data_IF_906140923632
#
_entry.id   IF_906140923632
#
_cell.length_a   1.000
_cell.length_b   1.000
_cell.length_c   1.000
_cell.angle_alpha   90.00
_cell.angle_beta   90.00
_cell.angle_gamma   90.00
#
_symmetry.space_group_name_H-M   'P 1'
#
loop_
_entity.id
_entity.type
_entity.pdbx_description
1 polymer ?
#
# COMPACT_ATOMS: atom_id res chain seq x y z
N UNK A 1 -2.00 24.30 30.71
CA UNK A 1 -1.21 22.74 30.54
C UNK A 1 -2.57 22.09 29.36
N UNK A 2 -2.41 22.21 28.59
CA UNK A 2 -3.44 21.34 27.18
C UNK A 2 -2.97 20.02 27.64
N UNK A 3 -3.90 19.04 28.50
CA UNK A 3 -4.67 17.90 28.28
C UNK A 3 -5.00 17.40 27.23
N UNK A 4 -4.52 17.12 26.24
CA UNK A 4 -4.61 16.49 24.99
C UNK A 4 -5.21 15.32 25.41
N UNK A 5 -6.52 15.55 25.87
CA UNK A 5 -7.00 13.55 25.66
C UNK A 5 -6.78 13.14 25.06
N UNK A 6 -6.54 11.39 24.77
CA UNK A 6 -5.74 10.51 23.92
C UNK A 6 -7.32 10.04 23.01
N UNK A 7 -8.69 10.29 23.82
CA UNK A 7 -9.48 10.26 22.48
C UNK A 7 -9.51 11.25 21.44
N UNK A 8 -9.07 12.46 21.21
CA UNK A 8 -8.72 13.17 20.28
C UNK A 8 -7.48 12.81 19.19
N UNK A 9 -6.52 12.19 19.83
CA UNK A 9 -5.40 11.37 19.39
C UNK A 9 -6.13 10.27 18.30
N UNK A 10 -6.99 9.43 18.99
CA UNK A 10 -7.44 8.13 18.29
C UNK A 10 -8.63 8.69 17.25
N UNK A 11 -9.43 9.74 17.69
CA UNK A 11 -10.24 10.81 16.72
C UNK A 11 -9.16 10.66 15.09
N UNK A 12 -7.90 11.64 15.56
CA UNK A 12 -7.24 12.25 14.33
C UNK A 12 -6.71 11.37 13.27
N UNK A 13 -6.16 10.20 14.55
CA UNK A 13 -5.54 8.73 13.81
C UNK A 13 -6.48 8.46 12.54
N UNK A 14 -7.95 8.00 13.26
CA UNK A 14 -9.01 7.35 12.55
C UNK A 14 -9.33 8.05 11.55
N UNK A 15 -9.37 9.60 11.86
CA UNK A 15 -10.25 10.26 10.45
C UNK A 15 -8.87 10.46 9.30
N UNK A 16 -7.59 10.66 9.92
CA UNK A 16 -6.49 10.65 9.01
C UNK A 16 -6.08 9.67 7.93
N UNK A 17 -6.37 8.09 8.88
CA UNK A 17 -6.24 6.92 7.88
C UNK A 17 -7.68 6.79 6.77
N UNK A 18 -9.31 6.82 7.26
CA UNK A 18 -9.53 7.14 6.21
C UNK A 18 -9.54 8.19 5.32
N UNK A 19 -9.09 9.37 4.84
CA UNK A 19 -8.58 10.71 4.18
C UNK A 19 -7.91 9.64 3.32
N UNK A 20 -6.41 9.16 4.02
CA UNK A 20 -6.09 8.57 2.84
C UNK A 20 -6.69 6.94 2.35
N UNK A 21 -7.31 6.33 3.08
CA UNK A 21 -8.06 5.25 2.25
C UNK A 21 -9.14 6.24 0.79
N UNK A 22 -10.01 6.94 1.44
CA UNK A 22 -10.61 7.74 0.18
C UNK A 22 -9.33 8.31 -0.96
N UNK A 23 -7.98 8.67 -0.53
CA UNK A 23 -7.05 9.58 -1.64
C UNK A 23 -7.03 8.14 -1.98
N UNK A 24 -6.47 7.21 -2.01
CA UNK A 24 -6.41 5.98 -2.35
C UNK A 24 -6.97 4.91 -3.30
N UNK A 25 -8.53 4.92 -2.81
CA UNK A 25 -9.57 4.42 -3.79
C UNK A 25 -9.63 5.44 -5.00
N UNK A 26 -9.65 6.74 -5.06
CA UNK A 26 -9.94 7.50 -5.80
C UNK A 26 -8.74 7.73 -7.08
N UNK A 27 -6.98 7.39 -6.43
CA UNK A 27 -6.20 7.12 -7.11
C UNK A 27 -6.58 5.91 -7.87
N UNK A 28 -6.63 4.63 -7.66
CA UNK A 28 -6.87 3.41 -7.76
C UNK A 28 -7.41 3.33 -9.32
N UNK A 29 -8.85 3.90 -8.70
CA UNK A 29 -10.26 4.07 -10.15
C UNK A 29 -9.41 5.08 -11.20
N UNK A 30 -9.05 5.69 -10.69
CA UNK A 30 -8.36 6.18 -11.84
C UNK A 30 -7.20 5.88 -12.69
N UNK A 31 -6.21 4.65 -11.85
CA UNK A 31 -5.04 4.27 -12.65
C UNK A 31 -5.67 3.22 -13.15
N UNK A 32 -6.12 2.31 -12.66
CA UNK A 32 -6.85 0.55 -13.04
C UNK A 32 -8.06 0.22 -13.13
N UNK A 33 -8.82 1.44 -13.63
CA UNK A 33 -10.63 1.74 -14.15
C UNK A 33 -11.09 -0.01 -14.58
N UNK A 34 -10.23 -0.69 -15.22
CA UNK A 34 -10.79 -2.09 -15.81
C UNK A 34 -10.49 -3.09 -13.90
N UNK A 35 -9.57 -2.61 -13.67
CA UNK A 35 -9.55 -3.78 -11.99
C UNK A 35 -10.27 -3.47 -11.13
N UNK A 36 -10.67 -2.20 -11.02
CA UNK A 36 -11.44 -1.26 -9.88
C UNK A 36 -12.77 -1.44 -10.28
N UNK A 37 -13.45 -1.67 -11.54
CA UNK A 37 -14.92 -1.65 -11.97
C UNK A 37 -15.69 -2.83 -10.98
N UNK A 38 -15.22 -3.84 -10.99
CA UNK A 38 -15.61 -4.63 -10.62
C UNK A 38 -15.95 -5.18 -8.78
N UNK A 39 -15.58 -4.17 -8.41
CA UNK A 39 -15.28 -3.77 -6.18
C UNK A 39 -16.34 -2.84 -6.45
N UNK A 40 -17.17 -3.19 -5.37
CA UNK A 40 -17.62 -1.79 -4.69
C UNK A 40 -16.59 -1.26 -3.91
N UNK A 41 -16.90 -0.45 -3.36
CA UNK A 41 -16.10 0.61 -2.25
C UNK A 41 -15.67 0.27 -1.10
N UNK A 42 -16.52 -0.71 -0.67
CA UNK A 42 -16.64 -1.60 0.88
C UNK A 42 -15.69 -2.27 0.42
N UNK A 43 -15.01 -3.13 -0.57
CA UNK A 43 -13.84 -4.05 -0.96
C UNK A 43 -12.75 -3.25 -1.24
N UNK A 44 -12.93 -2.50 -2.05
CA UNK A 44 -11.54 -1.85 -2.33
C UNK A 44 -11.47 -1.30 -0.84
N UNK A 45 -11.48 -0.47 0.19
CA UNK A 45 -11.67 -0.28 1.76
C UNK A 45 -10.61 -1.68 2.09
N UNK A 46 -11.63 -2.49 1.80
CA UNK A 46 -10.42 -4.02 2.79
C UNK A 46 -9.13 -4.42 1.87
N UNK A 47 -9.81 -4.24 0.42
CA UNK A 47 -8.22 -4.40 0.17
C UNK A 47 -7.42 -3.27 0.03
N UNK A 48 -7.34 -2.07 0.30
CA UNK A 48 -6.65 -0.97 0.40
C UNK A 48 -5.84 -1.28 2.05
N UNK A 49 -6.76 -1.57 3.19
CA UNK A 49 -6.24 -2.04 4.42
C UNK A 49 -5.49 -3.09 4.77
N UNK A 50 -5.80 -4.11 3.63
CA UNK A 50 -4.91 -5.29 4.07
C UNK A 50 -3.59 -4.72 3.14
N UNK A 51 -3.48 -4.32 1.97
CA UNK A 51 -2.42 -3.68 1.86
C UNK A 51 -1.34 -2.63 2.34
N UNK A 52 -2.38 -1.71 3.45
CA UNK A 52 -1.76 -1.22 4.74
C UNK A 52 -0.84 -1.93 5.14
N UNK A 53 -1.68 -2.88 6.09
CA UNK A 53 -0.76 -3.73 6.74
C UNK A 53 0.13 -4.90 6.09
N UNK A 54 -0.41 -5.26 5.18
CA UNK A 54 1.16 -5.99 4.23
C UNK A 54 2.07 -5.35 4.22
N UNK A 55 2.19 -3.83 4.30
CA UNK A 55 3.46 -2.69 3.32
C UNK A 55 3.47 -2.74 5.25
N UNK A 56 3.30 -2.25 5.71
CA UNK A 56 3.82 -2.36 7.71
C UNK A 56 4.86 -3.70 7.77
N UNK A 57 4.55 -4.99 7.34
CA UNK A 57 5.51 -5.50 7.55
C UNK A 57 6.64 -5.86 7.43
N UNK A 58 6.55 -5.17 5.85
CA UNK A 58 8.10 -4.43 5.34
C UNK A 58 8.20 -3.28 5.68
N UNK A 59 7.95 -2.75 6.61
CA UNK A 59 8.17 -1.88 7.12
C UNK A 59 8.57 0.07 6.05
N UNK A 60 7.10 -0.44 5.08
CA UNK A 60 6.72 0.79 4.23
C UNK A 60 5.58 1.38 5.06
N UNK A 61 6.03 2.46 5.64
CA UNK A 61 5.13 3.22 6.24
C UNK A 61 4.65 4.67 5.78
N UNK A 62 5.31 5.38 4.55
CA UNK A 62 4.89 6.74 3.98
C UNK A 62 3.88 6.47 3.54
N UNK A 63 2.78 7.37 3.37
CA UNK A 63 1.73 7.62 2.03
C UNK A 63 2.32 6.94 0.88
N UNK A 64 3.24 7.79 0.20
CA UNK A 64 3.65 7.31 -0.77
C UNK A 64 3.96 5.79 -0.86
N UNK A 65 4.97 5.35 -0.20
CA UNK A 65 5.08 4.12 -0.17
C UNK A 65 4.23 2.79 0.20
N UNK A 66 3.26 3.24 0.84
CA UNK A 66 1.91 2.79 0.39
C UNK A 66 1.37 2.65 -0.59
N UNK A 67 1.19 3.88 -1.53
CA UNK A 67 0.36 3.92 -2.77
C UNK A 67 1.26 3.07 -3.21
N UNK A 68 2.36 3.50 -3.23
CA UNK A 68 3.42 2.49 -4.68
C UNK A 68 3.16 0.76 -4.48
N UNK A 69 3.25 0.59 -3.28
CA UNK A 69 2.59 -0.72 -2.69
C UNK A 69 1.38 -1.39 -3.12
N UNK A 70 0.23 -0.30 -3.31
CA UNK A 70 -1.18 -0.98 -3.36
C UNK A 70 -1.07 -1.05 -5.21
N UNK A 71 -0.14 0.26 -5.76
CA UNK A 71 0.39 0.21 -7.27
C UNK A 71 0.75 -1.39 -8.14
N UNK A 72 1.48 -1.86 -6.43
CA UNK A 72 2.34 -3.36 -7.54
C UNK A 72 1.02 -4.34 -6.92
N UNK A 73 0.74 -4.35 -6.32
CA UNK A 73 -0.31 -4.88 -5.86
C UNK A 73 -1.05 -5.18 -7.07
N UNK A 74 -2.21 -3.80 -7.97
CA UNK A 74 -2.59 -3.92 -8.68
C UNK A 74 -2.26 -4.47 -9.95
N UNK A 75 -0.76 -4.16 -10.42
CA UNK A 75 0.14 -4.18 -11.60
C UNK A 75 0.63 -5.85 -11.87
N UNK A 76 0.85 -6.45 -10.92
CA UNK A 76 1.14 -7.87 -10.72
C UNK A 76 0.04 -9.19 -10.34
N UNK A 77 0.09 -8.95 -9.05
CA UNK A 77 -0.89 -9.44 -8.51
C UNK A 77 -1.40 -9.17 -7.26
N UNK A 78 -2.55 -9.51 -6.68
CA UNK A 78 -2.76 -8.97 -5.05
C UNK A 78 -1.90 -9.51 -4.45
N UNK A 79 -1.07 -10.62 -4.21
CA UNK A 79 -0.67 -11.71 -3.06
C UNK A 79 0.70 -11.42 -3.66
N UNK A 80 1.69 -10.22 -4.81
CA UNK A 80 2.80 -10.79 -5.33
C UNK A 80 3.80 -10.97 -4.42
N UNK A 81 3.46 -9.63 -2.89
CA UNK A 81 4.69 -9.85 -2.09
C UNK A 81 5.07 -11.68 -1.36
N UNK A 82 3.72 -11.95 -1.63
CA UNK A 82 3.67 -13.71 -1.09
C UNK A 82 3.89 -14.91 -2.11
N UNK A 83 3.42 -14.77 -3.54
CA UNK A 83 3.41 -15.36 -4.39
C UNK A 83 4.61 -15.87 -5.08
N UNK A 84 5.32 -16.91 -5.22
CA UNK A 84 5.83 -18.10 -5.74
C UNK A 84 6.54 -17.59 -6.65
N UNK A 85 5.75 -17.30 -7.61
CA UNK A 85 5.97 -16.90 -8.90
C UNK A 85 6.37 -15.18 -8.92
N UNK A 86 6.55 -14.44 -7.70
CA UNK A 86 7.06 -13.36 -7.59
C UNK A 86 7.74 -12.94 -6.28
N UNK A 87 8.53 -14.31 -5.85
CA UNK A 87 9.36 -14.48 -4.87
C UNK A 87 10.39 -13.75 -4.73
N UNK A 88 11.26 -12.98 -5.82
CA UNK A 88 11.94 -12.01 -6.31
C UNK A 88 11.42 -10.77 -4.84
N UNK A 89 10.40 -10.13 -5.61
CA UNK A 89 9.81 -9.06 -4.81
C UNK A 89 9.86 -9.13 -3.31
N UNK A 90 9.55 -10.36 -2.39
CA UNK A 90 9.38 -10.62 -1.27
C UNK A 90 11.09 -10.41 -0.79
N UNK A 91 11.76 -10.99 -1.53
CA UNK A 91 13.59 -10.80 -0.91
C UNK A 91 14.09 -9.43 -1.10
N UNK A 92 13.38 -8.18 -1.84
CA UNK A 92 13.78 -6.62 -2.02
C UNK A 92 13.00 -5.93 -0.74
N UNK A 93 11.60 -6.99 -0.65
CA UNK A 93 10.64 -6.17 0.54
C UNK A 93 11.43 -6.25 1.93
N UNK A 94 12.04 -7.77 2.34
CA UNK A 94 12.08 -7.98 3.43
C UNK A 94 13.74 -7.11 3.87
N UNK A 95 14.30 -7.01 2.58
CA UNK A 95 16.06 -6.40 3.19
C UNK A 95 16.03 -5.22 3.80
N UNK A 96 15.84 -4.80 4.89
CA UNK A 96 16.04 -3.66 5.53
C UNK A 96 17.10 -2.66 6.00
N UNK A 97 17.73 -3.15 4.81
CA UNK A 97 19.31 -2.26 4.41
C UNK A 97 18.44 -0.82 3.25
N UNK A 98 17.55 -1.66 2.32
CA UNK A 98 16.80 -0.64 2.00
C UNK A 98 16.26 0.33 2.85
N UNK A 99 16.12 1.74 1.51
CA UNK A 99 14.65 2.30 2.42
C UNK A 99 13.72 2.15 1.27
N UNK A 100 12.01 2.43 2.35
CA UNK A 100 11.37 2.68 1.25
C UNK A 100 11.62 2.35 -0.37
N UNK A 101 11.43 3.70 -0.90
CA UNK A 101 11.82 4.19 -2.02
C UNK A 101 12.81 2.81 -2.68
N UNK A 102 14.20 2.61 -2.05
CA UNK A 102 14.84 1.64 -3.00
C UNK A 102 14.10 0.65 -2.72
N UNK A 103 13.25 0.01 -2.24
CA UNK A 103 12.89 -1.34 -2.35
C UNK A 103 11.78 -1.40 -3.64
N UNK A 104 11.08 -0.18 -3.66
CA UNK A 104 9.84 0.14 -4.81
C UNK A 104 10.73 0.48 -5.89
N UNK A 105 11.94 1.15 -5.99
CA UNK A 105 12.78 1.16 -7.17
C UNK A 105 12.91 0.26 -8.02
N UNK A 106 13.84 -0.90 -7.08
CA UNK A 106 14.16 -2.22 -7.28
C UNK A 106 13.04 -2.93 -7.89
N UNK A 107 12.21 -2.97 -7.99
CA UNK A 107 11.28 -3.53 -7.86
C UNK A 107 10.69 -3.26 -9.70
N UNK A 108 10.48 -1.81 -9.68
CA UNK A 108 10.08 -1.85 -10.79
C UNK A 108 10.97 -1.89 -12.15
N UNK A 109 12.41 -1.49 -11.46
CA UNK A 109 13.58 -1.75 -12.50
C UNK A 109 13.77 -3.10 -13.20
N UNK A 110 13.54 -3.85 -12.23
CA UNK A 110 13.14 -5.26 -12.35
C UNK A 110 12.22 -5.57 -13.45
N UNK A 111 11.04 -4.65 -12.89
CA UNK A 111 9.80 -5.50 -14.27
C UNK A 111 10.07 -5.03 -15.43
N UNK A 112 11.05 -3.89 -15.56
CA UNK A 112 11.66 -2.95 -16.62
C UNK A 112 12.52 -4.05 -17.77
N UNK A 113 12.86 -4.84 -16.97
CA UNK A 113 13.59 -5.63 -17.70
C UNK A 113 13.60 -7.60 -17.90
N UNK A 114 12.44 -7.36 -17.50
CA UNK A 114 11.71 -8.87 -18.04
C UNK A 114 10.98 -8.62 -19.42
#
# INVERSE_FOLDING_TARGET
MLSIRNQQIETIKSSKKQHFIQKAIKFLKHRYPQKTDKYDENILTSIIESGIDRANVYQIVSEQGIISFLELMFALSFNFDANQRTSWTRNILDNNKLTESEKIMTIINTLSRL
#
